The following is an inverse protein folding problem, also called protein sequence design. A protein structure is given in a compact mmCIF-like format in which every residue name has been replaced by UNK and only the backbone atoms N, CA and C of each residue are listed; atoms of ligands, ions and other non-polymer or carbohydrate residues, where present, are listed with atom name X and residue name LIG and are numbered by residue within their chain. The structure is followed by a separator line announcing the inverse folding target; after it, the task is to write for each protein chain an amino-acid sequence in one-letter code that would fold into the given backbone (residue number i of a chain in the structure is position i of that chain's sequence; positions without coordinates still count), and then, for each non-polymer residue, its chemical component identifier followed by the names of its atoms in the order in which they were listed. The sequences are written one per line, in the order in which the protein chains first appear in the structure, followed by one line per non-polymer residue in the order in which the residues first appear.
data_IF_140588705150
#
_entry.id   IF_140588705150
#
_cell.length_a   1.000
_cell.length_b   1.000
_cell.length_c   1.000
_cell.angle_alpha   90.00
_cell.angle_beta   90.00
_cell.angle_gamma   90.00
#
_symmetry.space_group_name_H-M   'P 1'
#
loop_
_entity.id
_entity.type
_entity.pdbx_description
1 polymer ?
#
# COMPACT_ATOMS: atom_id res chain seq x y z
N UNK A 1 4.19 6.84 -5.06
CA UNK A 1 4.98 7.75 -4.21
C UNK A 1 4.77 9.34 -4.67
N UNK A 2 4.13 9.62 -5.52
CA UNK A 2 3.64 10.87 -5.68
C UNK A 2 3.13 11.64 -4.21
N UNK A 3 2.12 10.90 -3.53
CA UNK A 3 1.50 11.60 -2.73
C UNK A 3 2.35 11.70 -1.59
N UNK A 4 3.33 11.02 -1.52
CA UNK A 4 4.36 11.47 -0.59
C UNK A 4 5.70 12.39 -1.03
N UNK A 5 5.63 12.39 -2.30
CA UNK A 5 6.33 13.57 -2.55
C UNK A 5 6.68 15.25 -1.85
N UNK A 6 8.14 15.12 -1.01
CA UNK A 6 8.64 15.97 -0.25
C UNK A 6 8.46 15.62 0.81
N UNK A 7 7.69 14.31 1.55
CA UNK A 7 7.68 14.28 2.96
C UNK A 7 9.00 13.11 3.34
N UNK A 8 9.44 12.52 2.15
CA UNK A 8 10.01 11.48 2.40
C UNK A 8 11.22 11.89 1.75
N UNK A 9 12.08 10.83 2.37
CA UNK A 9 13.41 11.13 1.68
C UNK A 9 13.94 9.76 0.75
N UNK A 10 14.42 9.75 -0.04
CA UNK A 10 14.69 8.64 -1.22
C UNK A 10 14.06 8.73 -2.79
N UNK A 11 14.69 8.10 -3.85
CA UNK A 11 14.23 8.21 -4.68
C UNK A 11 13.13 6.82 -5.04
N UNK A 12 13.01 5.62 -4.53
CA UNK A 12 12.22 4.65 -4.70
C UNK A 12 11.75 4.69 -3.09
N UNK A 13 10.52 3.75 -3.67
CA UNK A 13 9.54 3.36 -2.28
C UNK A 13 10.51 2.81 -0.96
N UNK A 14 11.27 1.65 -1.63
CA UNK A 14 12.14 0.90 -0.59
C UNK A 14 13.01 2.26 0.29
N UNK A 15 13.24 3.00 -0.18
CA UNK A 15 14.38 3.75 0.01
C UNK A 15 13.68 4.43 1.31
N UNK A 16 12.61 4.95 1.13
CA UNK A 16 11.64 5.82 1.68
C UNK A 16 10.86 5.03 2.97
N UNK A 17 11.06 3.68 3.01
CA UNK A 17 10.30 2.72 4.04
C UNK A 17 11.75 2.94 5.44
N UNK A 18 11.15 2.89 6.30
CA UNK A 18 12.45 2.90 7.73
C UNK A 18 12.62 0.95 8.04
N UNK A 19 13.74 0.61 8.20
CA UNK A 19 14.25 -0.42 8.09
C UNK A 19 12.82 -1.69 9.14
N UNK A 20 12.88 -0.61 10.42
CA UNK A 20 11.55 -1.39 11.24
C UNK A 20 10.23 -0.92 10.98
N UNK A 21 9.71 -0.52 10.27
CA UNK A 21 8.33 -0.16 9.87
C UNK A 21 7.49 -1.02 9.43
N UNK A 22 6.32 -1.16 10.58
CA UNK A 22 4.92 -1.75 10.31
C UNK A 22 3.89 -1.22 9.47
N UNK A 23 3.46 -2.27 8.75
CA UNK A 23 2.59 -2.41 7.73
C UNK A 23 1.25 -3.45 8.37
N UNK A 24 0.14 -2.61 8.40
CA UNK A 24 -1.00 -3.30 8.88
C UNK A 24 -2.28 -2.98 7.53
N UNK A 25 -2.58 -4.28 7.72
CA UNK A 25 -3.76 -4.48 6.58
C UNK A 25 -5.15 -4.84 7.32
N UNK A 26 -5.97 -3.32 7.42
CA UNK A 26 -7.06 -3.35 7.46
C UNK A 26 -8.09 -3.82 7.06
N UNK A 27 -8.31 -5.20 6.46
CA UNK A 27 -9.25 -5.62 5.92
C UNK A 27 -9.14 -7.26 5.76
N UNK A 28 -9.97 -8.05 5.39
CA UNK A 28 -10.10 -9.61 5.70
C UNK A 28 -9.99 -10.64 4.18
N UNK A 29 -9.04 -10.80 4.06
CA UNK A 29 -9.02 -11.77 2.96
C UNK A 29 -8.09 -13.10 3.35
N UNK A 30 -8.68 -14.23 3.45
CA UNK A 30 -8.15 -15.79 3.05
C UNK A 30 -6.60 -15.71 2.48
N UNK A 31 -5.61 -16.22 3.46
CA UNK A 31 -4.67 -15.93 3.27
C UNK A 31 -3.55 -15.03 2.96
N UNK A 32 -4.09 -14.00 3.39
CA UNK A 32 -3.55 -12.52 3.30
C UNK A 32 -3.05 -12.13 4.68
N UNK A 33 -2.06 -11.53 5.20
CA UNK A 33 -1.25 -11.48 6.44
C UNK A 33 -2.89 -10.07 6.63
N UNK A 34 -2.65 -10.09 8.39
CA UNK A 34 -2.81 -8.56 8.88
C UNK A 34 -1.65 -7.83 9.37
N UNK A 35 -0.44 -8.12 9.39
CA UNK A 35 0.54 -7.44 9.85
C UNK A 35 1.55 -7.89 9.93
N UNK A 36 2.63 -6.91 8.86
CA UNK A 36 3.72 -7.24 9.05
C UNK A 36 5.11 -6.14 9.40
N UNK A 37 5.93 -6.75 10.34
CA UNK A 37 6.55 -6.05 11.18
C UNK A 37 8.11 -5.87 10.50
N UNK A 38 8.07 -4.98 9.89
CA UNK A 38 9.83 -4.78 9.61
C UNK A 38 10.02 -4.85 7.55
N UNK A 39 10.63 -3.52 6.63
CA UNK A 39 10.72 -3.10 5.74
C UNK A 39 11.46 -4.91 4.85
N UNK A 40 11.96 -5.43 5.16
CA UNK A 40 12.47 -6.70 4.82
C UNK A 40 11.29 -7.67 4.78
N UNK A 41 10.88 -7.83 5.76
CA UNK A 41 9.42 -8.64 5.57
C UNK A 41 8.41 -8.31 4.56
N UNK A 42 8.20 -7.38 4.56
CA UNK A 42 6.91 -6.72 3.72
C UNK A 42 7.35 -6.46 2.39
N UNK A 43 8.68 -6.43 1.98
CA UNK A 43 9.52 -6.47 0.49
C UNK A 43 9.02 -7.82 0.36
N UNK A 44 9.79 -9.34 0.79
CA UNK A 44 9.40 -10.33 0.86
C UNK A 44 8.08 -10.65 0.76
N UNK A 45 7.17 -10.26 1.03
CA UNK A 45 5.52 -10.05 1.14
C UNK A 45 4.69 -9.80 -0.04
N UNK A 46 5.12 -8.52 -0.38
CA UNK A 46 5.22 -8.19 -2.01
C UNK A 46 5.70 -8.50 -2.77
N UNK A 47 6.70 -9.00 -2.93
CA UNK A 47 7.74 -9.72 -3.84
C UNK A 47 6.13 -11.05 -4.54
N UNK A 48 5.86 -11.39 -3.46
CA UNK A 48 4.55 -12.62 -3.91
C UNK A 48 3.60 -12.27 -4.02
N UNK A 49 2.93 -11.04 -3.82
CA UNK A 49 2.08 -10.58 -4.32
C UNK A 49 1.15 -10.72 -5.75
N UNK A 50 -0.03 -11.72 -5.38
CA UNK A 50 -0.63 -12.14 -6.40
C UNK A 50 -1.09 -11.35 -7.41
N UNK A 51 -1.17 -10.12 -7.32
CA UNK A 51 -1.81 -9.38 -8.29
C UNK A 51 -0.39 -8.53 -9.02
N UNK A 52 -0.56 -8.11 -10.53
CA UNK A 52 0.22 -7.76 -10.99
C UNK A 52 -0.60 -6.10 -11.41
N UNK A 53 0.10 -5.39 -10.64
CA UNK A 53 -0.02 -3.44 -10.37
C UNK A 53 0.14 -3.18 -11.64
N UNK A 54 -0.47 -2.00 -12.74
CA UNK A 54 -0.04 -1.62 -13.89
C UNK A 54 0.14 -0.21 -13.88
N UNK A 55 -0.85 0.36 -12.96
CA UNK A 55 -0.79 1.82 -12.84
C UNK A 55 -1.93 2.08 -11.21
N UNK A 56 -1.16 3.42 -10.90
CA UNK A 56 -2.58 3.94 -10.20
C UNK A 56 -3.15 5.43 -10.42
N UNK A 57 -3.99 5.47 -10.15
CA UNK A 57 -4.82 7.31 -10.29
C UNK A 57 -6.09 7.56 -9.26
N UNK A 58 -6.48 8.90 -9.58
CA UNK A 58 -7.43 9.24 -8.67
C UNK A 58 -6.96 9.47 -7.45
N UNK A 59 -5.10 9.95 -7.36
CA UNK A 59 -4.95 10.13 -5.94
C UNK A 59 -5.24 11.62 -5.17
N UNK A 60 -5.97 11.28 -4.21
CA UNK A 60 -6.34 12.24 -3.11
C UNK A 60 -5.60 12.15 -2.11
N UNK A 61 -4.83 13.43 -1.50
CA UNK A 61 -4.07 13.85 -0.52
C UNK A 61 -4.77 14.47 0.94
N UNK A 62 -4.67 14.34 1.58
CA UNK A 62 -5.49 14.44 3.21
C UNK A 62 -4.09 14.75 3.85
N UNK A 63 -4.02 15.53 4.11
CA UNK A 63 -3.11 16.03 5.95
C UNK A 63 -4.09 16.13 6.92
N UNK A 64 -3.40 15.10 7.88
CA UNK A 64 -4.16 15.26 9.39
C UNK A 64 -3.53 16.26 9.98
N UNK A 65 -4.59 16.28 11.16
CA UNK A 65 -3.88 17.15 12.32
C UNK A 65 -3.30 16.76 13.09
N UNK A 66 -2.25 15.37 12.90
CA UNK A 66 -1.53 14.85 13.86
C UNK A 66 0.24 14.98 12.99
N UNK A 67 0.68 15.95 13.08
CA UNK A 67 2.13 15.93 12.50
C UNK A 67 2.72 14.48 12.12
N UNK A 68 2.99 14.29 10.67
CA UNK A 68 3.55 13.16 10.17
C UNK A 68 2.79 11.99 9.78
N UNK A 69 1.28 12.02 9.53
CA UNK A 69 0.59 11.38 9.23
C UNK A 69 -0.49 11.60 8.00
N UNK A 70 -0.13 11.46 7.38
CA UNK A 70 -0.75 11.21 5.74
C UNK A 70 -1.81 10.61 5.35
N UNK A 71 -3.15 11.12 4.72
CA UNK A 71 -3.94 10.13 4.42
C UNK A 71 -3.67 10.12 2.39
N UNK A 72 -3.69 8.66 2.13
CA UNK A 72 -4.01 8.86 0.91
C UNK A 72 -5.22 7.75 0.13
N UNK A 73 -5.92 8.85 -0.52
CA UNK A 73 -7.11 7.63 -1.41
C UNK A 73 -6.72 7.46 -2.93
N UNK A 74 -6.71 6.50 -3.22
CA UNK A 74 -6.06 6.08 -4.71
C UNK A 74 -6.76 4.73 -5.45
N UNK A 75 -6.60 4.71 -6.61
CA UNK A 75 -7.19 3.22 -7.44
C UNK A 75 -6.28 2.75 -8.12
N UNK A 76 -5.74 1.29 -8.33
CA UNK A 76 -5.18 0.87 -8.43
C UNK A 76 -5.89 -0.20 -9.81
N UNK A 77 -4.98 -0.54 -10.74
CA UNK A 77 -5.52 -1.31 -12.06
C UNK A 77 -4.38 -1.56 -12.05
N UNK A 78 -5.03 -3.21 -12.92
CA UNK A 78 -3.59 -4.19 -13.11
C UNK A 78 -4.57 -5.43 -13.43
N UNK A 79 -3.79 -6.79 -13.26
CA UNK A 79 -4.39 -8.08 -13.68
C UNK A 79 -4.21 -8.79 -12.99
N UNK A 80 -4.67 -10.21 -12.87
CA UNK A 80 -4.07 -11.03 -12.15
C UNK A 80 -3.82 -12.30 -12.73
N UNK A 81 -2.49 -12.74 -12.46
CA UNK A 81 -1.71 -13.66 -13.20
C UNK A 81 -2.27 -15.24 -13.47
N UNK A 82 -1.76 -15.59 -14.93
CA UNK A 82 -2.34 -16.44 -14.89
C UNK A 82 -3.58 -16.30 -15.64
N UNK A 83 -4.77 -15.88 -15.19
CA UNK A 83 -6.53 -15.81 -16.10
C UNK A 83 -6.06 -14.38 -16.82
N UNK A 84 -5.50 -13.31 -16.21
CA UNK A 84 -5.28 -11.94 -17.12
C UNK A 84 -6.67 -11.42 -17.09
N UNK A 85 -7.43 -11.45 -16.28
CA UNK A 85 -8.41 -10.91 -15.86
C UNK A 85 -7.74 -9.50 -14.91
N UNK A 86 -8.81 -8.34 -15.56
CA UNK A 86 -8.45 -6.82 -14.55
C UNK A 86 -8.75 -7.08 -13.61
N UNK A 87 -8.37 -6.53 -13.03
CA UNK A 87 -7.74 -6.16 -11.81
C UNK A 87 -7.65 -4.66 -11.15
N UNK A 88 -9.26 -4.24 -10.65
CA UNK A 88 -9.06 -2.63 -10.26
C UNK A 88 -9.68 -2.64 -8.78
N UNK A 89 -8.70 -1.75 -8.06
CA UNK A 89 -9.07 -1.74 -6.46
C UNK A 89 -9.29 -0.25 -6.00
N UNK A 90 -9.92 0.37 -4.76
CA UNK A 90 -9.75 1.29 -4.33
C UNK A 90 -8.45 1.25 -2.93
N UNK A 91 -8.47 2.52 -2.90
CA UNK A 91 -7.26 1.90 -1.29
C UNK A 91 -7.32 3.39 -0.44
N UNK A 92 -6.92 2.58 0.71
CA UNK A 92 -7.14 4.24 1.75
C UNK A 92 -5.92 3.62 3.27
N UNK A 93 -4.78 4.66 2.43
CA UNK A 93 -3.70 4.03 3.14
C UNK A 93 -3.32 5.39 4.48
N UNK A 94 -3.46 4.85 6.11
CA UNK A 94 -2.82 6.14 6.52
C UNK A 94 -1.26 5.96 6.94
N UNK A 95 -0.99 7.00 6.87
CA UNK A 95 1.01 6.69 6.61
C UNK A 95 1.85 7.45 7.15
N UNK A 96 2.66 6.93 8.71
CA UNK A 96 3.05 7.45 9.62
C UNK A 96 4.49 8.19 9.16
N UNK A 97 5.30 9.15 9.00
CA UNK A 97 6.07 9.54 8.89
C UNK A 97 7.27 10.06 9.79
N UNK A 98 8.27 9.30 10.18
CA UNK A 98 9.26 9.98 11.36
C UNK A 98 10.59 10.31 10.23
N UNK A 99 11.01 11.22 10.57
CA UNK A 99 12.77 11.79 10.15
C UNK A 99 12.75 11.43 8.59
N UNK A 100 11.18 11.54 7.76
CA UNK A 100 11.27 11.73 6.29
C UNK A 100 11.83 10.32 5.99
N UNK A 101 11.03 8.78 7.04
CA UNK A 101 10.54 7.83 6.60
C UNK A 101 9.43 7.09 6.62
N UNK A 102 9.16 6.44 6.03
CA UNK A 102 8.09 6.17 6.64
C UNK A 102 8.11 4.80 7.70
N UNK A 103 7.32 4.62 8.65
CA UNK A 103 7.26 4.14 9.97
C UNK A 103 6.31 3.31 10.04
N UNK A 104 4.78 3.85 9.47
CA UNK A 104 3.82 2.95 10.09
C UNK A 104 2.61 3.01 8.58
N UNK A 105 2.42 2.44 8.16
CA UNK A 105 1.37 2.19 6.81
C UNK A 105 0.00 0.90 7.14
N UNK A 106 -0.97 1.67 6.95
CA UNK A 106 -1.87 1.09 7.22
C UNK A 106 -3.16 1.18 6.13
N UNK A 107 -3.35 0.07 5.55
CA UNK A 107 -4.11 -0.08 4.30
C UNK A 107 -5.75 -0.70 4.48
N UNK A 108 -6.22 0.04 3.62
CA UNK A 108 -7.66 -0.58 3.52
C UNK A 108 -8.10 -0.35 2.35
N UNK A 109 -8.71 -1.64 1.65
CA UNK A 109 -9.02 -1.86 0.59
C UNK A 109 -10.34 -2.72 0.26
N UNK A 110 -11.02 -2.58 -0.67
CA UNK A 110 -11.93 -3.29 -1.42
C UNK A 110 -11.73 -4.91 -1.73
N UNK A 111 -12.40 -5.97 -0.17
CA UNK A 111 -11.48 -7.21 -0.48
C UNK A 111 -12.37 -7.65 -1.39
N UNK A 112 -13.54 -7.45 -1.63
CA UNK A 112 -14.87 -7.76 -2.81
C UNK A 112 -14.10 -7.66 -3.85
N UNK A 113 -13.22 -6.96 -4.40
CA UNK A 113 -12.89 -6.60 -5.55
C UNK A 113 -11.36 -7.64 -5.81
N UNK A 114 -11.02 -7.82 -4.47
CA UNK A 114 -10.13 -8.73 -4.98
C UNK A 114 -10.65 -10.16 -4.92
N UNK A 115 -11.98 -10.41 -4.09
CA UNK A 115 -12.59 -11.95 -4.55
C UNK A 115 -13.18 -12.25 -5.58
N UNK A 116 -13.84 -11.14 -6.17
CA UNK A 116 -13.89 -11.26 -7.53
C UNK A 116 -13.05 -11.24 -8.97
N UNK A 117 -12.06 -10.68 -8.71
CA UNK A 117 -11.16 -11.05 -9.64
C UNK A 117 -9.92 -11.91 -9.44
N UNK A 118 -10.47 -12.80 -8.35
CA UNK A 118 -9.88 -14.31 -8.09
C UNK A 118 -10.77 -15.15 -8.19
N UNK A 119 -11.63 -15.02 -8.54
CA UNK A 119 -13.14 -16.50 -8.51
C UNK A 119 -12.94 -16.86 -10.28
#
# INVERSE_FOLDING_TARGET
MEGLKGEVDGEHFWDAVAEDAVFEFLYRFPGFAQKIEGRKKYMDWFGGYSMKLKSADNLIIHKSTEPGVIILEYEVHGTVPGSNKPYDNRFCSIITIKNRKITYWRDYMDSLAVMLATS
#
